data_IF_541427400943
#
_entry.id   IF_541427400943
#
_cell.length_a   1.000
_cell.length_b   1.000
_cell.length_c   1.000
_cell.angle_alpha   90.00
_cell.angle_beta   90.00
_cell.angle_gamma   90.00
#
_symmetry.space_group_name_H-M   'P 1'
#
loop_
_entity.id
_entity.type
_entity.pdbx_description
1 polymer ?
#
# COMPACT_ATOMS: atom_id res chain seq x y z
N UNK A 1 -20.52 24.97 40.04
CA UNK A 1 -20.43 25.15 38.80
C UNK A 1 -19.67 24.53 37.63
N UNK A 2 -20.23 23.25 37.14
CA UNK A 2 -19.45 22.39 36.67
C UNK A 2 -19.62 22.11 35.42
N UNK A 3 -18.54 22.24 34.39
CA UNK A 3 -18.90 21.21 33.00
C UNK A 3 -17.87 20.93 32.61
N UNK A 4 -17.83 19.61 32.81
CA UNK A 4 -17.50 18.37 32.27
C UNK A 4 -18.07 17.90 30.86
N UNK A 5 -17.55 18.54 29.89
CA UNK A 5 -17.99 18.03 28.48
C UNK A 5 -17.65 17.11 28.19
N UNK A 6 -18.05 16.07 27.73
CA UNK A 6 -17.14 14.77 27.41
C UNK A 6 -17.42 14.43 26.05
N UNK A 7 -15.74 14.58 25.79
CA UNK A 7 -15.60 13.88 24.54
C UNK A 7 -15.36 12.49 24.30
N UNK A 8 -16.77 12.39 23.73
CA UNK A 8 -16.98 10.90 23.33
C UNK A 8 -16.71 10.71 22.13
N UNK A 9 -15.11 10.87 21.91
CA UNK A 9 -14.58 10.37 20.56
C UNK A 9 -15.32 9.14 19.98
N UNK A 10 -16.47 9.16 18.84
CA UNK A 10 -17.19 7.58 18.70
C UNK A 10 -16.19 6.98 18.02
N UNK A 11 -15.28 5.74 18.28
CA UNK A 11 -14.53 5.34 18.13
C UNK A 11 -14.74 4.02 17.06
N UNK A 12 -15.51 4.16 15.92
CA UNK A 12 -15.85 3.53 14.80
C UNK A 12 -15.45 2.01 14.91
N UNK A 13 -15.86 1.20 15.33
CA UNK A 13 -14.88 -0.22 15.25
C UNK A 13 -14.66 -0.29 13.72
N UNK A 14 -14.35 0.15 12.64
CA UNK A 14 -14.38 -0.62 11.32
C UNK A 14 -13.87 -2.29 11.41
N UNK A 15 -14.64 -2.71 11.23
CA UNK A 15 -14.62 -4.57 10.88
C UNK A 15 -13.69 -4.85 9.71
N UNK A 16 -12.60 -5.14 10.30
CA UNK A 16 -11.45 -5.83 8.84
C UNK A 16 -11.65 -7.40 8.50
N UNK A 17 -11.99 -7.17 7.50
CA UNK A 17 -12.24 -8.70 6.67
C UNK A 17 -11.00 -9.03 6.55
N UNK A 18 -11.00 -10.57 6.83
CA UNK A 18 -9.37 -11.01 6.83
C UNK A 18 -9.43 -12.24 5.82
N UNK A 19 -8.78 -12.07 4.92
CA UNK A 19 -8.70 -13.06 3.95
C UNK A 19 -6.91 -14.24 3.73
N UNK A 20 -7.45 -15.10 3.75
CA UNK A 20 -5.92 -15.80 3.55
C UNK A 20 -5.61 -16.73 2.17
N UNK A 21 -5.21 -16.32 1.09
CA UNK A 21 -4.67 -16.72 0.15
C UNK A 21 -4.55 -18.61 -0.28
N UNK A 22 -4.33 -18.97 -1.49
CA UNK A 22 -4.22 -20.40 -1.41
C UNK A 22 -2.23 -20.41 -1.59
N UNK A 23 -1.30 -19.29 -1.69
CA UNK A 23 0.14 -19.04 -1.67
C UNK A 23 0.02 -18.07 0.08
N UNK A 24 -0.75 -18.80 0.51
CA UNK A 24 -0.42 -17.71 2.08
C UNK A 24 0.22 -16.25 2.28
N UNK A 25 -0.33 -15.26 1.10
CA UNK A 25 -0.32 -13.61 1.54
C UNK A 25 -1.90 -13.80 1.84
N UNK A 26 -2.04 -12.76 3.17
CA UNK A 26 -2.82 -11.96 4.13
C UNK A 26 -3.02 -11.10 3.53
N UNK A 27 -4.74 -10.69 3.45
CA UNK A 27 -5.42 -9.84 2.60
C UNK A 27 -6.55 -9.21 3.76
N UNK A 28 -6.06 -8.00 4.13
CA UNK A 28 -6.70 -7.07 5.20
C UNK A 28 -7.61 -5.85 4.23
N UNK A 29 -8.58 -6.11 4.57
CA UNK A 29 -9.44 -5.22 3.51
C UNK A 29 -10.96 -4.37 4.57
N UNK A 30 -10.95 -3.32 4.47
CA UNK A 30 -11.61 -2.10 5.70
C UNK A 30 -12.62 -1.23 4.49
N UNK A 31 -13.66 -1.44 4.56
CA UNK A 31 -14.35 -0.98 3.95
C UNK A 31 -14.66 0.42 4.49
N UNK A 32 -15.04 1.33 4.10
CA UNK A 32 -15.01 3.10 3.80
C UNK A 32 -16.03 3.53 3.29
N UNK A 33 -17.44 3.75 3.67
CA UNK A 33 -18.90 3.87 2.27
C UNK A 33 -18.29 5.78 2.16
N UNK A 34 -17.62 5.85 3.28
CA UNK A 34 -17.30 7.85 3.02
C UNK A 34 -16.04 8.09 2.02
N UNK A 35 -15.38 7.45 1.68
CA UNK A 35 -14.73 7.68 0.41
C UNK A 35 -15.16 7.03 -0.62
N UNK A 36 -15.09 7.73 -1.73
CA UNK A 36 -15.43 6.94 -3.12
C UNK A 36 -14.20 7.01 -3.71
N UNK A 37 -13.05 5.82 -2.79
CA UNK A 37 -11.46 5.32 -3.34
C UNK A 37 -11.27 4.17 -2.52
N UNK A 38 -10.48 3.41 -3.79
CA UNK A 38 -9.59 2.23 -3.36
C UNK A 38 -8.13 2.85 -2.75
N UNK A 39 -7.69 2.48 -1.71
CA UNK A 39 -6.15 2.21 -1.98
C UNK A 39 -5.52 0.95 -1.15
N UNK A 40 -4.56 0.35 -1.95
CA UNK A 40 -3.88 -0.70 -1.40
C UNK A 40 -2.75 -0.50 -0.76
N UNK A 41 -2.21 -1.31 -0.32
CA UNK A 41 -0.79 -1.91 0.39
C UNK A 41 -0.20 -2.92 0.30
N UNK A 42 0.75 -3.12 -0.11
CA UNK A 42 1.25 -4.30 -0.14
C UNK A 42 2.23 -4.28 0.57
N UNK A 43 2.98 -4.96 1.40
CA UNK A 43 3.84 -4.94 2.50
C UNK A 43 4.48 -6.51 2.37
N UNK A 44 6.32 -6.00 1.53
CA UNK A 44 6.81 -7.16 1.18
C UNK A 44 7.66 -7.41 2.43
N UNK A 45 8.27 -8.32 2.89
CA UNK A 45 8.98 -8.94 3.98
C UNK A 45 10.73 -8.59 3.79
N UNK A 46 11.34 -7.59 2.80
CA UNK A 46 12.44 -7.10 2.39
C UNK A 46 12.44 -5.80 3.22
N UNK A 47 13.23 -5.32 4.13
CA UNK A 47 13.63 -4.13 4.39
C UNK A 47 15.05 -3.65 4.56
N UNK A 48 15.57 -3.00 5.01
CA UNK A 48 17.30 -2.64 5.31
C UNK A 48 17.78 -3.84 6.56
N UNK A 49 17.03 -4.31 7.91
CA UNK A 49 17.63 -5.36 8.32
C UNK A 49 17.90 -7.05 7.66
N UNK A 50 16.69 -7.09 7.01
CA UNK A 50 17.14 -8.03 5.98
C UNK A 50 18.43 -8.02 5.08
N UNK A 51 19.24 -7.18 5.22
CA UNK A 51 20.31 -6.71 3.85
C UNK A 51 21.83 -7.41 5.13
N UNK A 52 22.81 -8.18 4.43
CA UNK A 52 23.96 -8.35 4.65
C UNK A 52 24.87 -6.75 4.94
N UNK A 53 25.69 -6.54 5.63
CA UNK A 53 26.59 -5.52 5.57
C UNK A 53 27.05 -5.04 4.44
N UNK A 54 27.16 -5.78 3.48
CA UNK A 54 27.76 -6.31 1.73
C UNK A 54 26.33 -5.96 0.58
N UNK A 55 25.41 -5.69 1.63
CA UNK A 55 24.14 -5.65 0.47
C UNK A 55 23.26 -4.12 1.30
N UNK A 56 24.17 -3.54 1.70
CA UNK A 56 23.77 -2.17 2.37
C UNK A 56 23.02 -1.73 0.71
N UNK A 57 22.03 -0.99 1.37
CA UNK A 57 20.62 -0.76 0.15
C UNK A 57 19.84 -1.17 -0.49
N UNK A 58 20.25 -2.43 -0.93
CA UNK A 58 19.90 -2.91 -1.93
C UNK A 58 17.83 -2.70 -2.12
N UNK A 59 17.73 -2.90 -0.53
CA UNK A 59 15.58 -2.36 -0.13
C UNK A 59 15.62 -1.59 -1.15
N UNK A 60 16.57 -0.28 -0.77
CA UNK A 60 16.28 1.04 -1.15
C UNK A 60 16.42 1.48 -2.63
N UNK A 61 17.17 0.44 -3.08
CA UNK A 61 17.53 0.52 -4.58
C UNK A 61 16.45 -0.54 -5.15
N UNK A 62 15.86 -1.73 -4.60
CA UNK A 62 14.57 -2.26 -5.09
C UNK A 62 13.59 -1.59 -5.18
N UNK A 63 13.37 -0.68 -4.16
CA UNK A 63 12.07 0.19 -4.15
C UNK A 63 11.68 1.38 -5.74
N UNK A 64 13.56 1.55 -5.60
CA UNK A 64 13.58 2.79 -6.81
C UNK A 64 13.07 2.41 -8.13
N UNK A 65 13.49 0.80 -8.32
CA UNK A 65 13.46 0.08 -9.76
C UNK A 65 12.29 -0.39 -9.63
N UNK A 66 11.15 -0.95 -8.82
CA UNK A 66 9.93 -1.21 -8.77
C UNK A 66 9.00 -0.87 -9.61
N UNK A 67 9.36 0.02 -10.23
CA UNK A 67 8.39 0.73 -11.23
C UNK A 67 8.63 1.18 -12.48
N UNK A 68 9.80 0.69 -12.76
CA UNK A 68 11.13 0.78 -14.24
C UNK A 68 10.50 0.21 -15.19
N UNK A 69 9.53 -1.10 -14.69
CA UNK A 69 9.32 -2.29 -15.94
C UNK A 69 9.28 -3.56 -14.96
N UNK A 70 8.89 -4.19 -16.30
CA UNK A 70 8.31 -5.93 -15.69
C UNK A 70 8.77 -6.72 -16.82
N UNK A 71 8.37 -7.93 -16.85
CA UNK A 71 8.69 -8.70 -18.26
C UNK A 71 7.48 -8.76 -19.03
N UNK A 72 6.16 -8.32 -18.42
CA UNK A 72 5.12 -8.26 -19.02
C UNK A 72 4.65 -6.29 -19.44
N UNK A 73 5.56 -5.45 -18.78
CA UNK A 73 5.41 -3.85 -18.90
C UNK A 73 6.16 -3.02 -18.79
N UNK A 74 6.86 -2.10 -20.03
CA UNK A 74 7.75 -1.03 -20.12
C UNK A 74 7.91 -0.16 -18.71
N UNK A 75 8.32 0.50 -18.40
CA UNK A 75 8.48 1.89 -17.21
C UNK A 75 7.10 2.85 -17.89
N UNK A 76 6.98 2.65 -18.98
CA UNK A 76 6.42 4.11 -19.75
C UNK A 76 5.43 2.97 -19.60
N UNK A 77 4.44 1.67 -20.15
CA UNK A 77 2.95 1.52 -20.00
C UNK A 77 2.36 0.94 -18.84
N UNK A 78 3.86 1.41 -17.66
CA UNK A 78 2.83 1.05 -15.94
C UNK A 78 2.46 2.86 -15.60
N UNK A 79 3.62 3.63 -16.47
CA UNK A 79 3.41 4.96 -16.30
C UNK A 79 1.86 5.52 -16.43
N UNK A 80 1.91 4.81 -17.96
CA UNK A 80 0.32 5.05 -18.90
C UNK A 80 -0.91 4.37 -18.17
N UNK A 81 -0.83 3.15 -17.60
CA UNK A 81 -1.81 2.77 -17.43
C UNK A 81 -2.41 3.48 -15.86
N UNK A 82 -1.03 4.09 -15.14
CA UNK A 82 -1.49 5.00 -13.49
C UNK A 82 -2.34 5.81 -14.26
N UNK A 83 -2.13 6.81 -14.79
CA UNK A 83 -2.28 7.96 -15.12
C UNK A 83 -3.54 7.70 -15.79
N UNK A 84 -3.75 6.65 -16.52
CA UNK A 84 -5.14 6.97 -17.60
C UNK A 84 -6.40 6.67 -17.31
N UNK A 85 -6.10 6.25 -15.44
CA UNK A 85 -7.09 5.92 -14.56
C UNK A 85 -6.81 7.39 -13.39
N UNK A 86 -6.22 8.24 -13.41
CA UNK A 86 -5.75 9.32 -12.32
C UNK A 86 -5.95 8.38 -11.02
N UNK A 87 -4.98 7.32 -11.05
CA UNK A 87 -5.04 6.55 -9.95
C UNK A 87 -3.18 7.08 -9.88
N UNK A 88 -2.46 6.92 -8.20
CA UNK A 88 -1.16 6.90 -7.82
C UNK A 88 -0.69 5.74 -7.26
N UNK A 89 0.52 5.37 -7.98
CA UNK A 89 1.51 4.45 -7.55
C UNK A 89 2.64 4.74 -6.81
N UNK A 90 2.95 4.32 -5.99
CA UNK A 90 4.07 4.64 -5.11
C UNK A 90 4.85 3.35 -4.46
N UNK A 91 6.29 3.73 -4.31
CA UNK A 91 7.27 2.48 -3.46
C UNK A 91 7.80 3.37 -2.56
N UNK A 92 8.17 2.40 -1.33
CA UNK A 92 9.06 2.83 -0.69
C UNK A 92 9.45 1.60 0.20
N UNK A 93 11.24 2.34 1.47
CA UNK A 93 11.79 0.90 1.54
C UNK A 93 12.04 1.46 3.33
N UNK A 94 11.43 0.36 4.15
CA UNK A 94 11.97 0.76 5.35
C UNK A 94 13.17 -0.39 6.09
N UNK A 95 13.49 -0.19 7.54
CA UNK A 95 14.09 -0.89 8.00
C UNK A 95 13.56 -2.31 8.21
N UNK A 96 12.18 -2.52 7.86
CA UNK A 96 11.43 -3.65 8.14
C UNK A 96 10.91 -4.34 6.88
N UNK A 97 10.81 -3.69 6.01
CA UNK A 97 9.60 -3.80 5.00
C UNK A 97 10.54 -3.22 3.63
N UNK A 98 9.71 -3.54 2.58
CA UNK A 98 9.31 -2.59 1.57
C UNK A 98 8.11 -2.67 0.97
N UNK A 99 7.47 -1.63 0.48
CA UNK A 99 5.96 -0.87 0.31
C UNK A 99 6.19 -1.10 -0.88
N UNK A 100 4.72 -1.41 -1.64
CA UNK A 100 4.13 -1.67 -2.98
C UNK A 100 2.51 -0.47 -2.19
N UNK A 101 2.02 0.85 -2.94
CA UNK A 101 1.38 1.44 -2.68
C UNK A 101 0.41 2.06 -3.82
N UNK A 102 -0.65 1.62 -4.14
CA UNK A 102 -1.59 1.79 -5.15
C UNK A 102 -2.95 2.49 -4.66
N UNK A 103 -3.84 3.54 -5.55
CA UNK A 103 -4.97 4.49 -5.05
C UNK A 103 -5.67 4.88 -6.16
N UNK A 104 -6.71 4.70 -6.65
CA UNK A 104 -7.57 5.07 -7.73
C UNK A 104 -9.39 5.55 -7.06
N UNK A 105 -10.03 5.91 -8.04
CA UNK A 105 -11.32 5.88 -7.51
C UNK A 105 -12.13 4.96 -7.72
N UNK A 106 -13.02 4.79 -6.64
CA UNK A 106 -13.91 3.21 -6.83
C UNK A 106 -14.40 2.47 -8.32
N UNK A 107 -14.46 3.72 -9.10
CA UNK A 107 -14.86 3.29 -10.71
C UNK A 107 -14.11 2.44 -11.12
N UNK A 108 -13.13 3.09 -11.20
CA UNK A 108 -11.67 2.38 -12.39
C UNK A 108 -10.75 1.63 -11.72
N UNK A 109 -11.44 1.21 -10.47
CA UNK A 109 -10.87 -0.41 -9.90
C UNK A 109 -11.67 -1.56 -10.36
N UNK A 110 -10.87 -2.44 -10.97
CA UNK A 110 -11.58 -3.60 -11.15
C UNK A 110 -12.21 -4.98 -10.80
#
# INVERSE_FOLDING_TARGET
MSITQQFAHTLHTRTVNRAVLGNRMVVLAVENPAADIIACRIFIRAGGVCELPQQSGVSHLLSAVLTKGTDRFSAHEIADRVESVGASLGTDATADYCLLSFKTVSHDFP
#
